data_IF_157129298798
#
_entry.id   IF_157129298798
#
_cell.length_a   1.000
_cell.length_b   1.000
_cell.length_c   1.000
_cell.angle_alpha   90.00
_cell.angle_beta   90.00
_cell.angle_gamma   90.00
#
_symmetry.space_group_name_H-M   'P 1'
#
loop_
_entity.id
_entity.type
_entity.pdbx_description
1 polymer ?
#
# COMPACT_ATOMS: atom_id res chain seq x y z
N UNK A 1 28.71 -11.55 -13.46
CA UNK A 1 30.30 -11.33 -12.91
C UNK A 1 30.05 -10.67 -11.35
N UNK A 2 30.85 -11.46 -10.39
CA UNK A 2 30.41 -10.86 -9.12
C UNK A 2 31.34 -10.23 -8.59
N UNK A 3 31.60 -9.04 -7.65
CA UNK A 3 32.14 -8.04 -7.09
C UNK A 3 33.66 -9.12 -6.36
N UNK A 4 34.49 -8.65 -5.93
CA UNK A 4 35.02 -9.13 -5.02
C UNK A 4 35.00 -8.67 -3.75
N UNK A 5 35.42 -9.09 -2.64
CA UNK A 5 35.21 -8.50 -1.03
C UNK A 5 35.98 -6.65 -1.11
N UNK A 6 36.88 -6.17 -2.08
CA UNK A 6 37.27 -5.22 -1.73
C UNK A 6 36.48 -4.43 -2.92
N UNK A 7 36.02 -4.71 -3.74
CA UNK A 7 35.32 -3.96 -5.07
C UNK A 7 33.83 -3.83 -4.12
N UNK A 8 33.27 -5.31 -3.48
CA UNK A 8 32.33 -4.57 -2.65
C UNK A 8 32.01 -3.43 -1.53
N UNK A 9 33.40 -3.30 -0.52
CA UNK A 9 33.56 -1.87 0.00
C UNK A 9 34.15 -0.71 -1.13
N UNK A 10 34.53 -0.97 -1.84
CA UNK A 10 34.96 0.17 -2.87
C UNK A 10 33.57 0.99 -3.27
N UNK A 11 32.40 -0.14 -3.42
CA UNK A 11 30.91 0.67 -3.63
C UNK A 11 30.19 0.93 -2.99
N UNK A 12 30.40 0.66 -1.59
CA UNK A 12 29.96 1.02 -0.51
C UNK A 12 30.40 2.09 -0.15
N UNK A 13 31.40 2.47 -0.25
CA UNK A 13 32.24 4.13 0.24
C UNK A 13 31.92 5.03 -0.84
N UNK A 14 32.20 4.35 -2.46
CA UNK A 14 31.96 5.70 -3.10
C UNK A 14 30.21 5.87 -3.43
N UNK A 15 29.18 5.04 -2.88
CA UNK A 15 27.60 5.38 -2.95
C UNK A 15 27.68 6.23 -1.60
N UNK A 16 28.26 6.39 -0.38
CA UNK A 16 28.47 6.81 0.65
C UNK A 16 29.03 8.48 0.44
N UNK A 17 29.88 8.51 -0.22
CA UNK A 17 30.64 9.44 -1.35
C UNK A 17 29.68 10.49 -2.09
N UNK A 18 29.15 9.53 -2.54
CA UNK A 18 27.63 10.40 -3.44
C UNK A 18 26.51 11.08 -2.65
N UNK A 19 26.16 9.69 -1.78
CA UNK A 19 24.97 10.45 -1.09
C UNK A 19 25.23 11.70 0.05
N UNK A 20 26.89 11.94 0.22
CA UNK A 20 26.85 13.19 0.78
C UNK A 20 27.06 14.54 -0.49
N UNK A 21 27.84 14.15 -1.38
CA UNK A 21 27.54 15.19 -2.01
C UNK A 21 25.96 15.47 -2.72
N UNK A 22 25.18 14.29 -2.94
CA UNK A 22 23.40 15.07 -3.27
C UNK A 22 22.75 15.92 -2.19
N UNK A 23 23.09 15.21 -0.10
CA UNK A 23 22.84 15.76 0.48
C UNK A 23 23.44 17.66 0.61
N UNK A 24 24.66 17.62 0.30
CA UNK A 24 25.54 18.90 0.05
C UNK A 24 24.63 19.44 -0.62
N UNK A 25 24.35 19.24 -2.12
CA UNK A 25 23.60 19.99 -3.73
C UNK A 25 22.05 20.33 -2.61
N UNK A 26 21.85 19.48 -1.79
CA UNK A 26 20.52 19.98 -1.74
C UNK A 26 20.22 20.92 -0.15
N UNK A 27 21.33 20.91 0.61
CA UNK A 27 21.70 22.29 1.25
C UNK A 27 21.67 23.56 0.80
N UNK A 28 22.46 23.26 -0.09
CA UNK A 28 22.97 24.76 -0.65
C UNK A 28 21.66 25.23 -1.44
N UNK A 29 20.65 24.16 -2.29
CA UNK A 29 19.69 24.32 -2.86
C UNK A 29 18.46 24.84 -2.09
N UNK A 30 18.76 24.54 -0.95
CA UNK A 30 17.30 25.04 0.25
C UNK A 30 18.14 26.36 0.88
N UNK A 31 18.89 26.46 0.87
CA UNK A 31 19.55 27.95 0.93
C UNK A 31 19.12 29.28 0.24
N UNK A 32 19.08 28.65 -1.19
CA UNK A 32 18.59 29.72 -2.70
C UNK A 32 17.47 29.87 -2.37
N UNK A 33 16.62 28.95 -1.44
CA UNK A 33 15.21 28.56 -1.28
C UNK A 33 14.47 27.92 -2.98
N UNK A 34 15.75 27.81 -3.96
CA UNK A 34 15.15 27.02 -4.99
C UNK A 34 14.67 26.07 -5.24
N UNK A 35 13.28 25.74 -5.55
CA UNK A 35 12.57 24.18 -5.36
C UNK A 35 12.84 23.62 -6.39
N UNK A 36 14.25 22.93 -6.66
CA UNK A 36 14.48 22.35 -8.34
C UNK A 36 15.12 20.93 -7.58
N UNK A 37 15.75 20.47 -8.73
CA UNK A 37 15.94 19.04 -8.32
C UNK A 37 15.43 17.54 -8.89
N UNK A 38 15.56 16.62 -8.40
CA UNK A 38 14.50 14.77 -8.80
C UNK A 38 13.95 14.41 -7.61
N UNK A 39 12.95 13.68 -7.38
CA UNK A 39 12.27 13.10 -6.64
C UNK A 39 12.26 12.08 -6.85
N UNK A 40 12.95 10.81 -6.06
CA UNK A 40 12.98 9.30 -6.42
C UNK A 40 12.18 8.86 -5.63
N UNK A 41 10.96 7.77 -6.07
CA UNK A 41 9.72 7.56 -5.13
C UNK A 41 9.92 5.89 -5.56
N UNK A 42 9.72 4.89 -4.25
CA UNK A 42 8.92 3.74 -5.01
C UNK A 42 7.70 3.49 -4.59
N UNK A 43 7.00 2.82 -5.77
CA UNK A 43 5.64 2.25 -4.81
C UNK A 43 5.27 0.92 -5.26
N UNK A 44 3.69 0.33 -4.56
CA UNK A 44 3.64 -1.11 -5.23
C UNK A 44 2.72 -0.64 -6.46
N UNK A 45 2.63 -1.49 -7.35
CA UNK A 45 1.87 -1.79 -8.97
C UNK A 45 0.57 -0.87 -8.42
N UNK A 46 -0.20 -1.34 -7.98
CA UNK A 46 -1.44 -0.96 -8.28
C UNK A 46 -2.15 0.15 -7.52
N UNK A 47 -1.47 0.64 -6.44
CA UNK A 47 -1.37 1.84 -5.95
C UNK A 47 -1.07 2.89 -6.70
N UNK A 48 0.38 2.51 -6.78
CA UNK A 48 0.96 3.32 -7.84
C UNK A 48 0.60 3.96 -8.89
N UNK A 49 0.04 3.43 -10.12
CA UNK A 49 -0.73 3.21 -10.71
C UNK A 49 -1.55 3.79 -11.19
N UNK A 50 -2.50 3.65 -9.79
CA UNK A 50 -4.03 4.32 -9.76
C UNK A 50 -4.24 5.68 -9.06
N UNK A 51 -3.62 5.75 -7.98
CA UNK A 51 -3.50 7.25 -7.43
C UNK A 51 -2.61 7.55 -6.88
N UNK A 52 -1.42 6.90 -7.05
CA UNK A 52 0.26 7.70 -6.68
C UNK A 52 0.27 8.85 -8.17
N UNK A 53 0.36 8.11 -8.93
CA UNK A 53 0.93 8.57 -10.63
C UNK A 53 -0.01 9.71 -10.98
N UNK A 54 -1.18 9.24 -11.08
CA UNK A 54 -2.18 10.90 -11.36
C UNK A 54 -1.61 12.14 -10.32
N UNK A 55 -1.46 11.29 -8.96
CA UNK A 55 -1.59 13.00 -7.62
C UNK A 55 0.25 13.00 -8.25
N UNK A 56 1.13 12.52 -8.51
CA UNK A 56 2.75 12.86 -8.69
C UNK A 56 2.57 13.97 -9.87
N UNK A 57 1.81 13.38 -10.78
CA UNK A 57 1.39 14.71 -12.53
C UNK A 57 1.20 15.72 -11.41
N UNK A 58 -0.23 15.83 -10.96
CA UNK A 58 -0.80 17.17 -10.08
C UNK A 58 0.39 17.85 -9.33
N UNK A 59 1.15 17.28 -8.55
CA UNK A 59 2.01 17.87 -7.95
C UNK A 59 3.43 18.20 -8.82
N UNK A 60 3.56 17.54 -9.70
CA UNK A 60 4.82 17.90 -10.95
C UNK A 60 4.28 19.82 -11.49
N UNK A 61 3.23 19.16 -11.92
CA UNK A 61 2.19 20.55 -12.89
C UNK A 61 2.48 21.99 -11.54
N UNK A 62 2.56 21.71 -10.18
CA UNK A 62 2.37 22.73 -9.27
C UNK A 62 3.74 23.32 -9.21
N UNK A 63 4.99 22.45 -9.80
CA UNK A 63 6.08 22.52 -9.77
C UNK A 63 6.91 22.28 -10.49
N UNK A 64 7.07 23.05 -11.81
CA UNK A 64 7.62 22.67 -13.27
C UNK A 64 8.97 22.06 -12.92
N UNK A 65 10.02 23.15 -12.10
CA UNK A 65 11.16 22.77 -11.87
C UNK A 65 11.80 21.77 -11.41
N UNK A 66 10.74 20.78 -10.64
CA UNK A 66 10.83 19.56 -9.85
C UNK A 66 10.72 17.98 -11.02
N UNK A 67 11.70 17.30 -10.73
CA UNK A 67 11.76 15.81 -11.73
C UNK A 67 11.01 15.12 -10.59
N UNK A 68 10.06 14.01 -11.03
CA UNK A 68 9.41 13.38 -10.39
C UNK A 68 9.59 11.70 -11.18
N UNK A 69 10.05 11.00 -10.07
CA UNK A 69 10.51 9.93 -10.73
C UNK A 69 10.35 8.64 -9.89
N UNK A 70 8.94 8.02 -10.59
CA UNK A 70 8.53 6.96 -9.87
C UNK A 70 8.80 5.25 -10.64
N UNK A 71 9.34 4.91 -9.94
CA UNK A 71 9.56 3.13 -9.56
C UNK A 71 8.65 2.06 -9.40
N UNK A 72 7.63 1.23 -10.10
CA UNK A 72 6.72 0.78 -9.27
C UNK A 72 7.55 -0.66 -9.56
N UNK A 73 7.20 -1.35 -8.09
CA UNK A 73 7.64 -2.60 -7.39
C UNK A 73 7.00 -3.40 -6.51
N UNK A 74 6.86 -5.13 -6.38
CA UNK A 74 5.96 -5.54 -5.21
C UNK A 74 7.20 -5.78 -4.21
N UNK A 75 8.66 -5.37 -4.76
CA UNK A 75 9.32 -5.69 -3.25
C UNK A 75 9.78 -4.36 -2.93
N UNK A 76 9.72 -3.96 -2.04
CA UNK A 76 10.21 -2.74 -0.72
C UNK A 76 11.90 -2.86 -1.25
N UNK A 77 12.52 -1.87 -2.04
CA UNK A 77 14.26 -1.81 -2.61
C UNK A 77 14.55 -1.15 -1.05
N UNK A 78 16.07 -1.38 -1.40
CA UNK A 78 16.84 -0.87 -0.47
C UNK A 78 16.71 0.82 -0.73
N UNK A 79 16.13 1.22 -0.28
CA UNK A 79 15.92 2.74 -0.14
C UNK A 79 16.91 3.82 -0.55
N UNK A 80 18.36 3.25 0.75
CA UNK A 80 18.95 4.10 0.81
C UNK A 80 20.18 3.73 -0.09
N UNK A 81 20.89 2.57 -0.37
CA UNK A 81 21.80 2.14 -1.50
C UNK A 81 21.31 2.31 -2.90
N UNK A 82 20.11 2.42 -3.10
CA UNK A 82 19.61 2.73 -4.30
C UNK A 82 18.49 4.22 -4.68
N UNK A 83 19.28 5.08 -3.68
CA UNK A 83 19.45 6.63 -3.83
C UNK A 83 17.70 7.07 -4.21
N UNK A 84 16.62 6.50 -3.50
CA UNK A 84 15.41 6.98 -3.17
C UNK A 84 14.84 7.90 -2.63
N UNK A 85 14.26 8.68 -2.47
CA UNK A 85 14.02 9.35 -1.36
C UNK A 85 13.27 9.13 -0.54
N UNK A 86 12.05 8.17 -1.06
CA UNK A 86 11.53 7.15 -0.09
C UNK A 86 10.26 6.41 -0.51
N UNK A 87 9.44 5.68 -0.28
CA UNK A 87 8.76 4.30 -0.70
C UNK A 87 7.10 5.01 -0.44
N UNK A 88 6.06 5.02 -1.25
CA UNK A 88 4.64 5.06 -0.72
C UNK A 88 4.43 3.16 -0.94
N UNK A 89 4.42 2.72 1.30
CA UNK A 89 3.86 1.26 1.68
C UNK A 89 2.72 1.40 1.67
N UNK A 90 2.06 0.46 1.50
CA UNK A 90 1.06 -0.30 2.32
C UNK A 90 0.76 -1.18 3.35
N UNK A 91 1.85 -1.35 4.29
CA UNK A 91 2.18 -1.73 5.96
C UNK A 91 3.14 -1.73 6.58
N UNK A 92 2.57 -1.71 7.69
CA UNK A 92 4.01 -1.79 8.41
C UNK A 92 5.45 -2.43 7.93
N UNK A 93 6.26 -1.46 7.91
CA UNK A 93 7.53 -2.09 7.49
C UNK A 93 8.11 -2.32 8.49
N UNK A 94 8.48 -3.99 9.01
CA UNK A 94 8.68 -4.54 9.97
C UNK A 94 10.24 -4.56 9.90
N UNK A 95 10.98 -3.63 9.85
CA UNK A 95 12.74 -3.87 9.71
C UNK A 95 13.42 -3.84 10.97
N UNK A 96 14.16 -5.16 10.53
CA UNK A 96 14.70 -5.42 11.73
C UNK A 96 16.23 -4.25 12.17
N UNK A 97 16.00 -3.29 11.59
CA UNK A 97 16.30 -1.75 12.09
C UNK A 97 15.91 -0.55 12.01
N UNK A 98 14.02 -1.36 12.64
CA UNK A 98 13.47 0.03 13.27
C UNK A 98 13.69 1.12 13.61
N UNK A 99 15.05 1.42 13.97
CA UNK A 99 15.69 2.38 14.32
C UNK A 99 15.69 3.30 12.77
N UNK A 100 15.96 3.02 12.13
CA UNK A 100 16.97 3.83 11.02
C UNK A 100 15.98 4.64 9.74
N UNK A 101 14.64 3.49 10.01
CA UNK A 101 13.55 4.54 9.18
C UNK A 101 12.72 5.37 9.59
N UNK A 102 12.00 6.25 8.92
CA UNK A 102 10.86 6.99 9.50
C UNK A 102 9.82 6.86 8.44
N UNK A 103 8.80 7.00 9.44
CA UNK A 103 7.54 6.55 8.76
C UNK A 103 6.35 7.66 8.40
N UNK A 104 5.47 7.95 7.47
CA UNK A 104 4.51 9.10 7.74
C UNK A 104 3.68 8.40 7.21
N UNK A 105 2.15 8.39 7.70
CA UNK A 105 0.80 7.76 7.66
C UNK A 105 0.49 9.50 6.79
N UNK A 106 -0.02 8.40 5.31
CA UNK A 106 -0.36 9.40 4.09
C UNK A 106 -1.80 9.18 4.10
N UNK A 107 -2.20 8.17 4.48
CA UNK A 107 -3.83 8.25 4.27
C UNK A 107 -4.35 6.87 4.90
N UNK A 108 -5.97 6.94 5.58
CA UNK A 108 -6.06 5.76 6.06
C UNK A 108 -6.70 4.77 5.18
N UNK A 109 -6.53 3.64 5.41
CA UNK A 109 -7.31 2.07 4.42
C UNK A 109 -7.38 0.90 5.22
N UNK A 110 -8.78 0.02 4.82
CA UNK A 110 -8.74 -1.64 5.03
C UNK A 110 -8.47 -2.03 3.78
N UNK A 111 -8.04 -3.87 4.58
CA UNK A 111 -8.30 -4.54 3.77
C UNK A 111 -9.33 -5.65 3.89
N UNK A 112 -10.36 -5.71 3.26
CA UNK A 112 -11.44 -6.06 3.16
C UNK A 112 -11.52 -7.62 2.78
N UNK A 113 -13.01 -8.81 3.08
CA UNK A 113 -12.88 -10.34 2.98
C UNK A 113 -14.09 -9.46 1.55
N UNK A 114 -13.76 -9.99 0.32
CA UNK A 114 -14.77 -9.84 -1.30
C UNK A 114 -14.80 -11.08 -1.65
N UNK A 115 -16.04 -11.41 -2.41
CA UNK A 115 -16.29 -12.60 -3.12
C UNK A 115 -17.38 -12.36 -4.56
N UNK A 116 -17.23 -11.91 -5.32
CA UNK A 116 -18.36 -12.19 -6.38
C UNK A 116 -19.29 -12.54 -6.02
N UNK A 117 -20.80 -12.04 -6.56
CA UNK A 117 -22.01 -12.39 -6.59
C UNK A 117 -22.08 -13.76 -6.97
N UNK A 118 -21.17 -14.47 -8.12
CA UNK A 118 -21.58 -15.84 -8.97
C UNK A 118 -20.61 -16.83 -7.57
N UNK A 119 -19.79 -16.53 -7.26
CA UNK A 119 -18.97 -17.56 -6.85
C UNK A 119 -19.99 -17.60 -5.32
N UNK A 120 -20.02 -16.81 -4.65
CA UNK A 120 -21.33 -16.62 -3.51
C UNK A 120 -22.72 -17.54 -3.48
N UNK A 121 -22.97 -17.82 -4.99
CA UNK A 121 -24.14 -18.36 -5.16
C UNK A 121 -24.05 -19.92 -5.74
N UNK A 122 -22.90 -20.00 -5.83
CA UNK A 122 -22.15 -21.33 -6.11
C UNK A 122 -21.47 -21.81 -5.03
N UNK A 123 -21.02 -21.36 -4.06
CA UNK A 123 -20.65 -21.85 -2.70
C UNK A 123 -21.27 -21.57 -1.72
N UNK A 124 -21.67 -20.61 -1.57
CA UNK A 124 -22.68 -20.27 -0.52
C UNK A 124 -22.13 -18.90 0.20
N UNK A 125 -21.94 -18.35 0.95
CA UNK A 125 -21.94 -17.38 2.35
C UNK A 125 -21.13 -18.16 3.31
N UNK A 126 -19.31 -17.83 3.77
CA UNK A 126 -18.92 -17.94 4.80
C UNK A 126 -19.94 -17.72 5.99
N UNK A 127 -19.97 -18.15 6.90
CA UNK A 127 -20.97 -18.05 8.12
C UNK A 127 -19.94 -17.14 9.33
N UNK A 128 -18.89 -17.95 9.47
CA UNK A 128 -17.78 -17.14 10.13
C UNK A 128 -16.15 -17.62 9.41
N UNK A 129 -15.46 -16.84 10.39
CA UNK A 129 -13.70 -17.31 9.92
C UNK A 129 -13.38 -18.67 9.95
N UNK A 130 -13.80 -19.26 10.34
CA UNK A 130 -13.48 -21.11 10.32
C UNK A 130 -13.80 -21.56 9.09
N UNK A 131 -14.94 -20.94 8.14
CA UNK A 131 -15.88 -21.58 7.37
C UNK A 131 -14.56 -21.21 6.23
N UNK A 132 -13.92 -20.13 6.37
CA UNK A 132 -13.22 -19.57 5.31
C UNK A 132 -12.15 -20.68 5.19
N UNK A 133 -11.99 -22.01 5.46
CA UNK A 133 -11.06 -23.08 5.25
C UNK A 133 -11.24 -23.69 4.56
N UNK A 134 -13.23 -23.85 4.50
CA UNK A 134 -13.61 -24.62 3.65
C UNK A 134 -13.69 -23.63 1.16
N UNK A 135 -13.29 -22.86 1.87
CA UNK A 135 -14.05 -21.91 0.60
C UNK A 135 -12.39 -21.57 -0.46
N UNK A 136 -12.67 -21.68 -1.34
CA UNK A 136 -11.21 -20.77 -2.34
C UNK A 136 -10.69 -19.67 -1.79
N UNK A 137 -9.80 -19.41 -1.52
CA UNK A 137 -9.14 -18.65 -1.02
C UNK A 137 -8.40 -17.69 -2.00
N UNK A 138 -8.06 -16.62 -2.33
CA UNK A 138 -7.19 -15.69 -3.64
C UNK A 138 -6.15 -15.06 -3.00
N UNK A 139 -5.07 -15.55 -3.13
CA UNK A 139 -3.75 -15.23 -2.09
C UNK A 139 -3.11 -14.38 -2.73
N UNK A 140 -3.00 -13.11 -2.68
CA UNK A 140 -2.37 -12.15 -3.02
C UNK A 140 -0.57 -12.08 -2.42
N UNK A 141 0.47 -12.12 -3.09
CA UNK A 141 1.63 -12.25 -2.29
C UNK A 141 2.27 -11.03 -2.43
N UNK A 142 1.58 -9.85 -2.45
CA UNK A 142 2.27 -8.33 -2.26
C UNK A 142 3.09 -7.95 -1.33
N UNK A 143 4.22 -7.28 -1.68
CA UNK A 143 5.30 -6.39 -0.70
C UNK A 143 5.92 -7.93 0.28
N UNK A 144 6.65 -8.97 -0.71
CA UNK A 144 7.29 -10.11 0.01
C UNK A 144 8.72 -8.72 1.09
N UNK A 145 8.60 -8.66 1.69
CA UNK A 145 9.59 -8.38 2.67
C UNK A 145 10.63 -9.42 3.05
N UNK A 146 11.78 -8.67 3.05
CA UNK A 146 12.97 -10.10 3.45
C UNK A 146 12.72 -11.29 4.77
N UNK A 147 11.54 -11.47 4.90
CA UNK A 147 11.07 -12.13 5.47
C UNK A 147 9.70 -12.69 5.01
N UNK A 148 9.81 -14.26 4.45
CA UNK A 148 8.37 -14.44 4.19
C UNK A 148 7.63 -14.80 5.42
N UNK A 149 6.54 -14.41 5.06
CA UNK A 149 5.22 -13.92 6.04
C UNK A 149 4.46 -15.09 5.37
N UNK A 150 3.83 -15.78 5.95
CA UNK A 150 2.86 -17.35 5.28
C UNK A 150 1.88 -16.26 4.64
N UNK A 151 2.07 -15.69 3.42
CA UNK A 151 0.36 -15.12 2.88
C UNK A 151 -0.67 -15.48 2.30
N UNK A 152 -0.78 -17.02 2.87
CA UNK A 152 -2.26 -17.94 3.39
C UNK A 152 -2.77 -17.86 4.71
N UNK A 153 -1.81 -16.61 5.61
CA UNK A 153 -2.17 -16.57 6.83
C UNK A 153 -2.72 -15.42 6.95
N UNK A 154 -3.96 -15.13 7.27
CA UNK A 154 -4.67 -13.41 7.60
C UNK A 154 -4.94 -13.76 9.12
N UNK A 155 -4.36 -12.07 8.74
CA UNK A 155 -4.98 -11.68 10.37
C UNK A 155 -6.12 -10.59 10.16
N UNK A 156 -7.08 -11.05 10.95
CA UNK A 156 -8.68 -10.25 11.00
C UNK A 156 -8.95 -9.52 12.35
N UNK A 157 -9.56 -7.99 12.48
CA UNK A 157 -9.65 -7.76 13.52
C UNK A 157 -11.02 -7.74 13.33
N UNK A 158 -11.82 -8.00 14.81
CA UNK A 158 -13.60 -7.98 14.39
C UNK A 158 -13.39 -6.39 14.78
N UNK A 159 -14.66 -5.70 14.39
CA UNK A 159 -15.24 -4.27 14.32
C UNK A 159 -15.65 -3.69 15.86
N UNK A 160 -16.24 -5.00 16.54
CA UNK A 160 -16.90 -4.47 17.59
C UNK A 160 -16.15 -4.47 18.90
N UNK A 161 -15.35 -5.36 18.54
CA UNK A 161 -14.66 -5.68 20.17
C UNK A 161 -12.92 -5.89 20.14
N UNK A 162 -12.65 -5.46 18.75
CA UNK A 162 -11.50 -5.62 18.77
C UNK A 162 -10.85 -6.48 18.52
N UNK A 163 -11.23 -8.00 18.75
CA UNK A 163 -10.44 -9.16 18.85
C UNK A 163 -9.52 -9.53 17.90
N UNK A 164 -8.66 -10.30 17.34
CA UNK A 164 -7.83 -10.17 16.65
C UNK A 164 -8.05 -11.76 16.33
N UNK A 165 -8.06 -12.20 15.25
CA UNK A 165 -8.32 -13.58 14.40
C UNK A 165 -7.11 -14.40 13.67
N UNK A 166 -6.59 -14.84 13.38
CA UNK A 166 -5.27 -15.93 12.66
C UNK A 166 -6.38 -16.78 11.81
N UNK A 167 -6.25 -16.53 10.61
CA UNK A 167 -7.01 -18.21 10.26
C UNK A 167 -5.88 -18.46 9.07
N UNK A 168 -5.74 -19.37 8.74
CA UNK A 168 -5.06 -19.74 7.58
C UNK A 168 -6.08 -20.26 6.61
N UNK A 169 -5.94 -19.96 5.27
CA UNK A 169 -6.64 -20.25 4.38
C UNK A 169 -5.87 -20.70 3.09
N UNK A 170 -6.80 -21.48 2.35
CA UNK A 170 -6.39 -22.38 1.34
C UNK A 170 -6.83 -22.02 0.13
N UNK A 171 -6.45 -22.13 -0.86
CA UNK A 171 -7.15 -21.81 -2.57
C UNK A 171 -5.84 -21.87 -4.01
N UNK A 172 -6.48 -22.46 -4.68
CA UNK A 172 -5.49 -23.05 -5.96
C UNK A 172 -4.70 -21.63 -6.80
N UNK A 173 -4.87 -20.66 -6.22
CA UNK A 173 -4.85 -19.02 -6.91
C UNK A 173 -4.04 -18.49 -6.14
N UNK A 174 -2.67 -17.74 -6.66
CA UNK A 174 -1.85 -16.57 -5.80
C UNK A 174 -0.98 -16.25 -6.73
N UNK A 175 -0.72 -14.74 -6.11
CA UNK A 175 0.03 -14.00 -7.23
C UNK A 175 0.33 -12.96 -6.65
N UNK A 176 1.51 -12.30 -6.67
CA UNK A 176 2.43 -11.02 -6.62
C UNK A 176 1.44 -9.83 -6.94
N UNK A 177 0.56 -9.33 -8.29
CA UNK A 177 -0.21 -8.93 -8.40
C UNK A 177 -1.84 -8.85 -7.78
N UNK A 178 -1.93 -8.25 -6.94
CA UNK A 178 -3.48 -7.77 -6.08
C UNK A 178 -4.41 -7.58 -7.17
N UNK A 179 -4.12 -6.61 -8.50
CA UNK A 179 -4.76 -6.56 -9.76
C UNK A 179 -5.65 -7.77 -10.08
N UNK A 180 -4.74 -8.81 -9.95
CA UNK A 180 -4.79 -10.72 -10.67
C UNK A 180 -5.51 -11.12 -9.62
N UNK A 181 -5.54 -11.07 -8.36
CA UNK A 181 -6.46 -11.58 -7.59
C UNK A 181 -7.77 -10.83 -7.87
N UNK A 182 -8.07 -9.73 -7.77
CA UNK A 182 -9.28 -9.41 -7.66
C UNK A 182 -9.94 -9.50 -9.15
N UNK A 183 -9.31 -9.52 -10.31
CA UNK A 183 -9.49 -9.60 -11.39
C UNK A 183 -10.19 -11.53 -11.53
N UNK A 184 -10.00 -12.58 -11.01
CA UNK A 184 -9.98 -13.58 -10.89
C UNK A 184 -10.99 -13.71 -9.67
N UNK A 185 -11.34 -12.71 -8.31
CA UNK A 185 -11.98 -12.90 -8.08
C UNK A 185 -13.87 -12.42 -8.62
N UNK A 186 -13.19 -11.22 -9.78
CA UNK A 186 -14.77 -10.72 -10.20
C UNK A 186 -15.17 -12.09 -11.13
N UNK A 187 -13.84 -12.73 -11.72
CA UNK A 187 -14.60 -13.85 -12.39
C UNK A 187 -14.82 -15.31 -11.45
N UNK A 188 -15.57 -14.65 -10.14
CA UNK A 188 -15.79 -16.03 -9.94
C UNK A 188 -14.84 -17.09 -9.25
N UNK A 189 -13.79 -16.59 -9.28
CA UNK A 189 -12.83 -18.27 -8.25
C UNK A 189 -12.73 -18.40 -7.29
N UNK A 190 -13.07 -16.86 -6.48
CA UNK A 190 -12.60 -17.43 -5.06
C UNK A 190 -13.27 -16.29 -3.95
N UNK A 191 -12.82 -16.12 -2.87
CA UNK A 191 -12.68 -14.84 -1.93
C UNK A 191 -11.17 -14.71 -1.62
N UNK A 192 -11.43 -12.92 -1.62
CA UNK A 192 -9.88 -12.64 -1.04
C UNK A 192 -9.84 -11.30 -0.02
N UNK A 193 -8.97 -11.17 0.70
CA UNK A 193 -8.10 -10.34 1.13
C UNK A 193 -7.75 -8.73 0.39
N UNK A 194 -8.81 -7.58 0.69
CA UNK A 194 -7.98 -6.60 -1.11
C UNK A 194 -7.86 -5.28 -0.05
N UNK A 195 -7.64 -4.23 -0.25
CA UNK A 195 -7.57 -3.31 -0.24
C UNK A 195 -8.66 -2.35 -0.88
N UNK A 196 -9.25 -1.38 0.23
CA UNK A 196 -10.89 -0.93 -0.23
C UNK A 196 -10.16 0.57 -1.40
N UNK A 197 -9.11 1.10 -1.62
CA UNK A 197 -8.37 1.64 -2.79
C UNK A 197 -8.63 0.93 -3.92
N UNK A 198 -8.41 -0.21 -3.92
CA UNK A 198 -8.55 -1.35 -5.24
C UNK A 198 -10.04 -1.72 -5.52
N UNK A 199 -10.85 -2.24 -4.87
CA UNK A 199 -11.98 -2.84 -4.82
C UNK A 199 -13.09 -2.12 -4.87
N UNK A 200 -13.40 -0.44 -3.94
CA UNK A 200 -14.20 0.33 -3.80
C UNK A 200 -15.43 0.16 -5.00
N UNK A 201 -14.47 0.59 -6.16
CA UNK A 201 -16.20 0.62 -6.93
C UNK A 201 -16.78 -0.85 -7.38
N UNK A 202 -16.19 -1.48 -7.35
CA UNK A 202 -16.86 -2.72 -7.41
C UNK A 202 -17.88 -3.43 -6.24
N UNK A 203 -17.56 -2.80 -5.16
CA UNK A 203 -17.94 -2.97 -3.84
C UNK A 203 -19.73 -1.98 -4.15
N UNK A 204 -19.39 -0.56 -4.59
CA UNK A 204 -20.42 0.32 -5.06
C UNK A 204 -21.61 -0.54 -6.33
N UNK A 205 -20.83 -0.82 -6.96
CA UNK A 205 -21.35 -1.29 -8.20
C UNK A 205 -22.44 -2.94 -8.00
N UNK A 206 -21.86 -3.39 -7.18
CA UNK A 206 -22.20 -4.74 -6.58
C UNK A 206 -21.91 -6.03 -7.38
N UNK A 207 -20.43 -5.58 -8.40
CA UNK A 207 -19.48 -6.73 -9.02
C UNK A 207 -19.35 -7.56 -7.71
N UNK A 208 -18.87 -6.80 -6.51
CA UNK A 208 -18.21 -7.73 -5.57
C UNK A 208 -19.15 -7.43 -4.40
N UNK A 209 -18.93 -8.47 -3.47
CA UNK A 209 -19.99 -8.73 -2.01
C UNK A 209 -18.72 -8.27 -0.98
N UNK A 210 -19.03 -7.90 0.06
CA UNK A 210 -18.02 -7.73 1.21
C UNK A 210 -18.59 -9.03 2.15
N UNK A 211 -17.41 -9.93 2.14
CA UNK A 211 -17.57 -11.02 2.95
C UNK A 211 -17.00 -11.03 4.30
N UNK A 212 -17.78 -11.71 5.52
CA UNK A 212 -17.63 -11.33 6.98
C UNK A 212 -17.77 -9.70 7.37
N UNK A 213 -18.33 -9.06 7.22
CA UNK A 213 -18.19 -7.12 6.67
C UNK A 213 -17.91 -6.75 8.13
N UNK A 214 -17.90 -7.94 9.47
CA UNK A 214 -17.39 -7.43 10.80
C UNK A 214 -15.81 -7.41 10.99
N UNK A 215 -15.23 -7.80 10.09
CA UNK A 215 -14.04 -8.39 10.07
C UNK A 215 -12.94 -7.80 8.62
N UNK A 216 -12.21 -7.14 9.24
CA UNK A 216 -10.70 -6.24 8.47
C UNK A 216 -9.67 -6.79 9.11
N UNK A 217 -8.72 -6.48 7.42
CA UNK A 217 -7.31 -6.32 8.45
C UNK A 217 -6.79 -5.19 8.87
N UNK A 218 -6.33 -5.45 10.05
CA UNK A 218 -5.80 -4.39 10.89
C UNK A 218 -4.15 -3.47 10.17
N UNK A 219 -3.81 -2.18 10.14
CA UNK A 219 -2.13 -1.92 10.12
C UNK A 219 -2.55 -1.73 8.32
N UNK A 220 -3.44 -2.07 7.30
CA UNK A 220 -3.21 -1.79 6.09
C UNK A 220 -3.30 -0.01 5.49
N UNK A 221 -2.62 0.78 6.60
CA UNK A 221 -2.73 2.19 6.27
C UNK A 221 -1.51 2.57 4.77
N UNK A 222 -1.83 3.62 4.38
CA UNK A 222 -1.01 4.15 3.40
C UNK A 222 0.17 4.64 4.06
N UNK A 223 1.79 4.47 3.84
CA UNK A 223 2.24 5.11 4.78
C UNK A 223 3.72 5.64 3.47
N UNK A 224 4.11 6.94 3.91
CA UNK A 224 5.61 7.25 3.55
C UNK A 224 6.74 6.68 4.33
N UNK A 225 7.60 5.88 3.66
CA UNK A 225 8.49 5.13 4.27
C UNK A 225 10.10 5.44 3.68
N UNK A 226 11.06 5.94 4.71
CA UNK A 226 12.20 6.55 3.99
C UNK A 226 13.60 6.03 4.88
N UNK A 227 14.43 6.35 4.77
CA UNK A 227 15.52 6.26 5.25
C UNK A 227 15.92 7.59 6.40
N UNK A 228 16.07 6.92 7.45
CA UNK A 228 16.16 8.15 8.50
C UNK A 228 17.66 8.85 8.09
N UNK A 229 16.76 10.50 7.89
CA UNK A 229 18.21 11.50 7.49
C UNK A 229 17.71 12.60 8.47
N UNK A 230 18.94 13.32 8.76
CA UNK A 230 19.45 14.45 9.75
C UNK A 230 18.47 15.56 9.28
N UNK A 231 18.07 15.70 7.86
CA UNK A 231 17.16 17.35 7.37
C UNK A 231 16.56 16.41 6.11
N UNK A 232 15.28 16.45 6.05
CA UNK A 232 14.34 15.86 4.98
C UNK A 232 14.26 17.14 3.82
N UNK A 233 14.54 17.24 2.69
CA UNK A 233 14.54 17.86 1.86
C UNK A 233 13.46 18.47 1.70
N UNK A 234 13.41 19.99 1.12
CA UNK A 234 12.34 20.69 0.80
C UNK A 234 11.04 20.13 -0.05
N UNK A 235 11.63 19.75 -0.83
CA UNK A 235 10.79 19.58 -2.38
C UNK A 235 10.15 17.71 -1.97
N UNK A 236 10.99 17.15 -0.78
CA UNK A 236 10.59 15.92 -0.17
C UNK A 236 9.09 16.27 0.61
N UNK A 237 9.37 16.95 1.71
CA UNK A 237 8.25 17.32 2.25
C UNK A 237 7.25 18.42 1.95
N UNK A 238 7.19 18.88 0.70
CA UNK A 238 5.87 19.32 0.16
C UNK A 238 5.30 18.20 -0.97
N UNK A 239 6.43 17.23 -1.23
CA UNK A 239 5.58 16.19 -1.72
C UNK A 239 4.64 15.44 -0.52
N UNK A 240 5.23 15.41 -0.05
CA UNK A 240 4.25 14.33 1.33
C UNK A 240 3.32 15.19 1.79
N UNK A 241 3.33 16.18 2.30
CA UNK A 241 2.70 17.13 2.47
C UNK A 241 1.22 17.52 1.45
N UNK A 242 1.53 17.55 0.29
CA UNK A 242 0.91 17.58 -1.07
C UNK A 242 -0.32 16.03 -1.15
N UNK A 243 0.58 15.08 -0.92
CA UNK A 243 -0.20 13.72 -0.90
C UNK A 243 -1.08 13.28 0.22
N UNK A 244 -0.66 13.80 1.72
CA UNK A 244 -1.43 13.94 2.70
C UNK A 244 -3.17 14.69 2.24
N UNK A 245 -2.58 15.79 2.05
CA UNK A 245 -3.93 16.48 1.80
C UNK A 245 -5.03 16.00 0.60
N UNK A 246 -3.76 15.37 -0.93
CA UNK A 246 -4.45 14.91 -1.80
C UNK A 246 -5.14 13.36 -1.73
N UNK A 247 -5.24 13.21 -0.38
CA UNK A 247 -5.84 11.79 -0.23
C UNK A 247 -5.93 12.07 1.51
N UNK A 248 -6.72 12.96 1.71
CA UNK A 248 -7.46 13.70 2.94
C UNK A 248 -9.11 12.80 3.67
N UNK A 249 -9.37 12.92 2.12
CA UNK A 249 -11.11 12.54 2.20
C UNK A 249 -11.19 10.99 1.81
N UNK A 250 -10.04 10.27 1.64
CA UNK A 250 -9.88 9.30 1.44
C UNK A 250 -10.92 8.40 0.35
N UNK A 251 -10.42 8.59 -1.05
CA UNK A 251 -11.77 9.19 -1.94
C UNK A 251 -12.13 7.32 -2.18
N UNK A 252 -11.77 6.06 -1.65
CA UNK A 252 -12.06 4.77 -1.85
C UNK A 252 -12.40 4.56 -0.60
N UNK A 253 -13.41 5.31 0.76
CA UNK A 253 -13.95 5.22 1.81
C UNK A 253 -15.56 4.99 1.11
N UNK A 254 -15.70 3.50 1.43
CA UNK A 254 -17.33 3.05 1.21
C UNK A 254 -18.07 3.98 2.12
N UNK A 255 -18.79 4.76 1.50
CA UNK A 255 -19.92 5.46 2.57
C UNK A 255 -21.46 4.32 2.85
N UNK A 256 -21.30 4.99 4.15
CA UNK A 256 -22.08 3.80 5.11
C UNK A 256 -23.36 4.02 4.60
N UNK A 257 -24.19 2.36 4.26
CA UNK A 257 -25.18 2.38 4.04
C UNK A 257 -26.29 3.30 4.14
N UNK A 258 -26.79 4.19 3.78
CA UNK A 258 -27.73 5.02 4.29
C UNK A 258 -28.63 4.42 5.16
N UNK A 259 -28.98 4.90 6.20
CA UNK A 259 -30.27 4.12 7.36
C UNK A 259 -31.21 4.56 6.50
N UNK A 260 -31.87 2.98 6.99
CA UNK A 260 -33.43 3.16 6.06
C UNK A 260 -34.22 4.55 6.81
N UNK A 261 -34.58 5.52 6.52
CA UNK A 261 -35.75 6.58 6.62
C UNK A 261 -36.52 5.62 7.46
N UNK A 262 -36.97 5.98 8.64
CA UNK A 262 -38.25 5.02 9.59
C UNK A 262 -39.68 5.36 8.43
N UNK A 263 -39.91 3.99 8.44
CA UNK A 263 -41.26 4.32 7.30
C UNK A 263 -42.25 5.03 8.74
N UNK A 264 -42.75 6.05 8.46
CA UNK A 264 -43.84 6.76 9.11
C UNK A 264 -45.18 6.24 9.08
N UNK A 265 -45.23 5.66 10.69
CA UNK A 265 -46.44 4.44 10.23
C UNK A 265 -48.00 5.42 9.74
N UNK A 266 -48.38 5.08 8.94
CA UNK A 266 -49.72 5.35 8.50
C UNK A 266 -50.42 5.22 9.72
N UNK A 267 -51.38 6.23 10.18
CA UNK A 267 -52.60 6.58 11.09
C UNK A 267 -53.96 5.95 10.82
#
# INVERSE_FOLDING_TARGET
MSLTTEGEALCQHADGLLDRFAALETELADRQNALNGTVRIAATFGFGRRWLGPALAAFQAQHPALQVELQLTEQLPDLGIQGYDGAIWLWSVQNRHASDWVTRRIARNQRVLAASPAYLQRRGLPADLPALATHDCLVARENGGAQPRPFDLWTLRHARDGSTARIRVQGALASNSGEMVRDWCLDGRGIMLRSLWDIAPQLASGELVRVLPHYAMPEADIHWVAPWRPRTPRRVRLLIDFLVEAFRTEPWKLEAPARPKPRRAKA
#
